data_IF_040083235130
#
_entry.id   IF_040083235130
#
_cell.length_a   1.000
_cell.length_b   1.000
_cell.length_c   1.000
_cell.angle_alpha   90.00
_cell.angle_beta   90.00
_cell.angle_gamma   90.00
#
_symmetry.space_group_name_H-M   'P 1'
#
loop_
_entity.id
_entity.type
_entity.pdbx_description
1 polymer ?
#
# COMPACT_ATOMS: atom_id res chain seq x y z
N UNK A 1 5.92 40.93 -17.78
CA UNK A 1 7.08 41.35 -18.84
C UNK A 1 7.82 41.60 -18.01
N UNK A 2 9.06 40.41 -18.42
CA UNK A 2 10.38 41.01 -18.41
C UNK A 2 11.60 39.87 -18.20
N UNK A 3 11.88 38.54 -19.14
CA UNK A 3 12.98 37.79 -19.40
C UNK A 3 13.99 38.03 -19.35
N UNK A 4 14.77 36.85 -18.56
CA UNK A 4 16.41 36.57 -19.45
C UNK A 4 17.40 36.87 -18.28
N UNK A 5 18.74 36.22 -18.03
CA UNK A 5 18.79 35.43 -18.61
C UNK A 5 20.62 34.62 -17.90
N UNK A 6 20.53 33.17 -17.90
CA UNK A 6 21.78 32.21 -18.11
C UNK A 6 22.86 32.84 -17.04
N UNK A 7 23.09 31.95 -16.09
CA UNK A 7 24.64 31.46 -16.36
C UNK A 7 25.27 30.04 -16.19
N UNK A 8 24.80 29.10 -16.93
CA UNK A 8 25.81 27.64 -16.88
C UNK A 8 26.80 28.26 -17.30
N UNK A 9 28.38 27.95 -16.63
CA UNK A 9 29.91 27.74 -17.00
C UNK A 9 30.62 28.28 -16.12
N UNK A 10 30.69 27.92 -14.98
CA UNK A 10 32.73 27.65 -14.34
C UNK A 10 32.99 26.09 -13.39
N UNK A 11 32.90 25.69 -14.38
CA UNK A 11 33.50 23.59 -13.45
C UNK A 11 34.39 23.05 -14.39
N UNK A 12 35.78 24.22 -14.79
CA UNK A 12 36.88 23.20 -14.91
C UNK A 12 37.95 24.30 -14.21
N UNK A 13 39.27 23.94 -13.92
CA UNK A 13 40.20 24.44 -13.37
C UNK A 13 40.20 25.60 -11.79
N UNK A 14 40.53 24.93 -10.88
CA UNK A 14 41.78 24.70 -10.10
C UNK A 14 41.49 23.69 -8.91
N UNK A 15 42.65 22.51 -9.72
CA UNK A 15 42.81 21.54 -8.77
C UNK A 15 45.06 22.03 -9.31
N UNK A 16 45.38 22.66 -8.34
CA UNK A 16 46.59 22.29 -8.95
C UNK A 16 47.38 23.51 -6.77
N UNK A 17 47.81 23.60 -6.21
CA UNK A 17 49.27 23.86 -5.70
C UNK A 17 48.09 24.74 -4.51
N UNK A 18 48.64 24.76 -3.55
CA UNK A 18 49.10 25.26 -2.13
C UNK A 18 49.00 23.97 -0.59
N UNK A 19 49.79 23.77 -0.87
CA UNK A 19 50.36 23.10 0.87
C UNK A 19 50.36 24.18 1.62
N UNK A 20 49.43 24.33 3.12
CA UNK A 20 49.78 25.30 4.50
C UNK A 20 49.27 25.96 4.26
N UNK A 21 47.44 26.08 4.68
CA UNK A 21 47.44 26.75 6.08
C UNK A 21 45.83 26.67 5.88
N UNK A 22 45.49 26.31 7.25
CA UNK A 22 44.16 26.41 7.98
C UNK A 22 42.81 26.01 7.03
N UNK A 23 42.27 24.74 7.71
CA UNK A 23 41.03 24.50 8.11
C UNK A 23 39.66 24.93 8.10
N UNK A 24 40.34 26.18 9.06
CA UNK A 24 39.26 27.43 9.18
C UNK A 24 38.95 27.98 8.37
N UNK A 25 39.53 28.44 7.41
CA UNK A 25 39.05 29.57 6.33
C UNK A 25 38.39 28.79 4.60
N UNK A 26 38.51 27.27 4.83
CA UNK A 26 37.74 26.59 4.17
C UNK A 26 36.26 26.18 4.59
N UNK A 27 36.11 25.90 5.99
CA UNK A 27 35.05 25.71 6.67
C UNK A 27 34.32 27.24 7.07
N UNK A 28 34.87 28.36 6.91
CA UNK A 28 34.05 29.85 6.58
C UNK A 28 33.48 30.09 5.39
N UNK A 29 34.13 29.19 4.33
CA UNK A 29 33.74 29.90 2.55
C UNK A 29 32.62 28.59 2.11
N UNK A 30 32.79 27.41 3.11
CA UNK A 30 31.32 26.18 2.50
C UNK A 30 30.26 26.70 3.20
N UNK A 31 30.17 26.95 4.63
CA UNK A 31 29.39 27.32 5.54
C UNK A 31 27.88 27.84 4.60
N UNK A 32 28.36 28.69 3.76
CA UNK A 32 27.02 29.63 3.30
C UNK A 32 26.03 28.74 2.29
N UNK A 33 26.96 27.74 1.60
CA UNK A 33 26.69 26.97 0.54
C UNK A 33 26.02 25.82 1.13
N UNK A 34 25.79 25.51 2.09
CA UNK A 34 25.55 24.48 2.59
C UNK A 34 24.17 24.28 3.60
N UNK A 35 23.66 25.70 4.18
CA UNK A 35 22.82 26.13 4.40
C UNK A 35 21.89 26.15 3.73
N UNK A 36 21.75 26.47 2.29
CA UNK A 36 20.66 26.55 1.41
C UNK A 36 20.06 25.39 0.54
N UNK A 37 20.10 24.33 1.21
CA UNK A 37 20.15 22.45 1.01
C UNK A 37 19.17 22.25 1.92
N UNK A 38 19.07 23.19 3.08
CA UNK A 38 18.00 22.54 4.27
C UNK A 38 16.97 23.25 3.92
N UNK A 39 16.01 23.63 3.22
CA UNK A 39 14.74 24.07 3.31
C UNK A 39 13.76 22.85 2.71
N UNK A 40 13.73 21.70 4.00
CA UNK A 40 12.46 20.74 3.54
C UNK A 40 11.23 22.54 3.82
N UNK A 41 10.38 21.77 2.82
CA UNK A 41 9.01 22.99 3.31
C UNK A 41 8.35 22.28 3.91
N UNK A 42 8.58 23.02 4.85
CA UNK A 42 7.62 22.94 6.61
C UNK A 42 5.99 22.80 5.97
N UNK A 43 5.77 21.24 5.79
CA UNK A 43 4.79 21.03 6.02
C UNK A 43 4.01 21.55 7.58
N UNK A 44 3.14 22.57 7.38
CA UNK A 44 2.28 22.75 8.71
C UNK A 44 1.50 21.63 8.73
N UNK A 45 1.98 20.97 9.98
CA UNK A 45 1.37 19.57 10.61
C UNK A 45 0.33 20.36 10.80
N UNK A 46 -0.79 20.18 10.22
CA UNK A 46 -2.07 20.01 10.72
C UNK A 46 -1.81 18.60 11.57
N UNK A 47 -1.35 18.24 13.16
CA UNK A 47 -1.98 17.20 14.16
C UNK A 47 -3.52 16.96 13.89
N UNK A 48 -4.32 16.02 12.50
CA UNK A 48 -5.03 15.45 12.82
C UNK A 48 -4.75 14.14 13.59
N UNK A 49 -5.88 14.24 15.39
CA UNK A 49 -6.07 12.92 15.71
C UNK A 49 -5.54 11.65 15.03
N UNK A 50 -4.66 11.28 14.58
CA UNK A 50 -4.54 9.68 14.03
C UNK A 50 -5.39 8.85 14.90
N UNK A 51 -5.99 8.11 14.25
CA UNK A 51 -7.11 7.26 14.58
C UNK A 51 -5.90 6.21 15.08
N UNK A 52 -6.17 5.21 16.33
CA UNK A 52 -5.28 4.37 17.08
C UNK A 52 -5.48 3.19 16.08
N UNK A 53 -4.44 2.38 15.63
CA UNK A 53 -4.02 1.21 14.85
C UNK A 53 -4.92 0.26 14.79
N UNK A 54 -5.51 0.01 16.40
CA UNK A 54 -6.48 -1.13 16.92
C UNK A 54 -7.73 -0.43 17.55
N UNK A 55 -8.90 -0.14 16.87
CA UNK A 55 -9.57 0.40 17.85
C UNK A 55 -9.96 0.06 19.17
N UNK A 56 -10.33 0.49 20.76
CA UNK A 56 -11.32 0.43 21.84
C UNK A 56 -12.49 -0.04 21.16
N UNK A 57 -13.31 -1.34 21.59
CA UNK A 57 -14.41 -1.63 21.46
C UNK A 57 -15.42 -1.09 22.35
N UNK A 58 -16.50 -0.10 21.77
CA UNK A 58 -17.58 0.79 22.36
C UNK A 58 -18.26 -0.16 22.68
N UNK A 59 -18.70 -0.88 23.89
CA UNK A 59 -19.66 -1.55 24.69
C UNK A 59 -20.80 -1.44 24.97
N UNK A 60 -20.78 0.06 24.69
CA UNK A 60 -22.23 0.91 24.87
C UNK A 60 -23.32 0.88 23.64
N UNK A 61 -22.50 0.32 22.37
CA UNK A 61 -23.41 0.40 21.03
C UNK A 61 -24.42 -0.68 21.16
N UNK A 62 -25.97 -0.50 20.81
CA UNK A 62 -26.66 -1.61 20.32
C UNK A 62 -26.75 -2.46 19.45
N UNK A 63 -25.56 -3.22 18.73
CA UNK A 63 -25.45 -3.75 17.93
C UNK A 63 -25.97 -5.22 17.78
N UNK A 64 -26.23 -5.56 16.74
CA UNK A 64 -27.19 -6.94 16.39
C UNK A 64 -26.50 -7.97 16.57
N UNK A 65 -27.06 -8.80 17.92
CA UNK A 65 -27.08 -9.90 18.65
C UNK A 65 -27.11 -11.00 17.26
N UNK A 66 -26.33 -11.89 17.27
CA UNK A 66 -26.13 -12.64 16.28
C UNK A 66 -26.07 -12.77 14.66
N UNK A 67 -25.45 -11.46 14.80
CA UNK A 67 -25.03 -10.93 13.35
C UNK A 67 -23.97 -11.64 12.47
N UNK A 68 -24.57 -12.07 10.94
CA UNK A 68 -23.66 -12.46 10.22
C UNK A 68 -23.03 -11.20 9.69
N UNK A 69 -21.78 -11.06 9.21
CA UNK A 69 -21.02 -10.61 8.59
C UNK A 69 -19.95 -11.36 7.84
N UNK A 70 -20.25 -11.16 6.50
CA UNK A 70 -19.88 -11.59 4.98
C UNK A 70 -18.77 -10.83 4.23
N UNK A 71 -17.65 -11.64 4.71
CA UNK A 71 -15.99 -10.88 3.80
C UNK A 71 -16.14 -11.57 2.52
N UNK A 72 -15.99 -10.34 1.50
CA UNK A 72 -15.81 -10.92 0.27
C UNK A 72 -13.81 -10.31 -0.33
N UNK A 73 -13.07 -10.74 0.00
CA UNK A 73 -11.85 -10.50 -0.36
C UNK A 73 -11.76 -10.49 -2.10
N UNK A 74 -10.92 -9.90 -1.99
CA UNK A 74 -10.19 -9.91 -3.78
C UNK A 74 -9.09 -10.97 -3.56
N UNK A 75 -8.72 -12.20 -2.91
CA UNK A 75 -7.75 -12.97 -2.77
C UNK A 75 -8.00 -13.48 -1.56
N UNK A 76 -8.30 -14.87 -1.03
CA UNK A 76 -8.04 -15.72 0.10
C UNK A 76 -6.35 -16.23 -0.09
N UNK A 77 -6.09 -16.02 -0.57
CA UNK A 77 -4.45 -16.51 -0.49
C UNK A 77 -3.80 -15.42 -0.58
N UNK A 78 -2.57 -16.03 0.55
CA UNK A 78 -1.00 -14.92 0.52
C UNK A 78 -1.23 -14.36 1.68
N UNK A 79 -0.13 -14.38 2.55
CA UNK A 79 0.62 -13.38 3.74
C UNK A 79 -0.12 -12.47 4.23
N UNK A 80 -0.77 -11.64 3.04
CA UNK A 80 -1.21 -10.29 2.97
C UNK A 80 -2.60 -10.48 3.97
N UNK A 81 -3.31 -11.44 2.80
CA UNK A 81 -4.92 -11.56 3.02
C UNK A 81 -5.04 -12.78 4.30
N UNK A 82 -4.24 -13.47 4.82
CA UNK A 82 -3.88 -14.12 5.99
C UNK A 82 -3.96 -13.37 7.31
N UNK A 83 -3.04 -12.30 7.25
CA UNK A 83 -3.00 -11.44 8.39
C UNK A 83 -4.20 -10.37 8.31
N UNK A 84 -5.08 -10.10 7.16
CA UNK A 84 -6.35 -9.15 7.38
C UNK A 84 -6.95 -9.89 7.85
N UNK A 85 -7.52 -11.14 7.34
CA UNK A 85 -8.16 -12.63 8.00
C UNK A 85 -8.17 -12.49 10.01
N UNK A 86 -6.97 -12.40 10.34
CA UNK A 86 -6.29 -12.34 11.36
C UNK A 86 -6.98 -11.23 12.42
N UNK A 87 -6.95 -10.00 11.84
CA UNK A 87 -7.19 -8.87 12.25
C UNK A 87 -8.76 -8.87 12.23
N UNK A 88 -9.63 -9.57 11.42
CA UNK A 88 -10.75 -9.26 11.29
C UNK A 88 -11.75 -10.53 12.30
N UNK A 89 -10.63 -11.43 12.37
CA UNK A 89 -11.31 -12.60 13.41
C UNK A 89 -10.84 -12.22 14.55
N UNK A 90 -10.05 -11.50 15.28
CA UNK A 90 -9.53 -10.98 16.30
C UNK A 90 -10.98 -10.24 16.64
N UNK A 91 -10.96 -8.85 16.17
CA UNK A 91 -12.39 -8.01 16.24
C UNK A 91 -13.67 -8.63 16.26
N UNK A 92 -14.14 -9.76 15.79
CA UNK A 92 -15.24 -10.86 16.30
C UNK A 92 -14.83 -11.19 17.69
N UNK A 93 -13.79 -12.22 17.49
CA UNK A 93 -13.26 -12.40 19.26
C UNK A 93 -13.76 -11.51 20.19
N UNK A 94 -13.08 -10.08 19.81
CA UNK A 94 -12.89 -8.90 21.13
C UNK A 94 -14.50 -8.93 21.45
N UNK A 95 -14.97 -8.06 20.24
CA UNK A 95 -16.76 -7.99 20.16
C UNK A 95 -17.21 -8.60 21.18
N UNK A 96 -17.15 -10.10 20.92
CA UNK A 96 -18.25 -11.05 21.38
C UNK A 96 -17.83 -11.27 22.77
N UNK A 97 -16.25 -11.49 22.91
CA UNK A 97 -15.49 -11.14 24.95
C UNK A 97 -16.42 -9.71 25.73
N UNK A 98 -16.33 -8.73 24.53
CA UNK A 98 -16.76 -7.51 25.27
C UNK A 98 -18.02 -7.10 25.51
N UNK A 99 -18.85 -8.05 24.60
CA UNK A 99 -20.99 -7.54 24.93
C UNK A 99 -21.05 -8.70 25.65
N UNK A 100 -19.98 -10.04 26.05
CA UNK A 100 -20.78 -11.08 26.55
C UNK A 100 -21.50 -12.12 25.88
N UNK A 101 -21.39 -12.06 24.34
CA UNK A 101 -22.15 -13.26 23.80
C UNK A 101 -21.74 -14.11 23.32
N UNK A 102 -22.71 -15.23 23.68
CA UNK A 102 -22.45 -16.67 23.64
C UNK A 102 -23.53 -17.28 22.75
N UNK A 103 -23.30 -18.63 22.24
CA UNK A 103 -24.26 -19.27 21.43
C UNK A 103 -24.80 -18.49 20.33
N UNK A 104 -25.56 -18.48 19.79
CA UNK A 104 -26.50 -17.82 18.70
C UNK A 104 -26.47 -16.25 19.15
N UNK A 105 -25.94 -15.58 20.04
CA UNK A 105 -25.63 -14.34 20.11
C UNK A 105 -24.47 -13.90 19.42
N UNK A 106 -23.53 -15.11 19.21
CA UNK A 106 -22.17 -14.86 18.81
C UNK A 106 -22.18 -14.30 17.43
N UNK A 107 -21.56 -12.95 17.50
CA UNK A 107 -21.28 -11.83 15.82
C UNK A 107 -20.65 -13.89 15.15
N UNK A 108 -20.44 -13.68 13.80
CA UNK A 108 -19.47 -14.58 13.32
C UNK A 108 -19.46 -13.72 11.82
N UNK A 109 -18.40 -14.46 10.97
CA UNK A 109 -18.37 -13.88 9.79
C UNK A 109 -17.26 -14.86 8.75
N UNK A 110 -17.22 -15.03 7.92
CA UNK A 110 -17.30 -15.71 6.91
C UNK A 110 -15.92 -14.93 6.19
N UNK A 111 -15.09 -15.54 5.59
CA UNK A 111 -13.59 -14.67 4.72
C UNK A 111 -13.85 -15.93 3.18
N UNK A 112 -14.13 -14.96 2.28
CA UNK A 112 -14.44 -15.90 1.10
C UNK A 112 -13.89 -14.52 -0.10
N UNK A 113 -13.89 -15.71 -1.24
CA UNK A 113 -13.15 -15.03 -2.33
C UNK A 113 -12.71 -15.80 -3.33
N UNK A 114 -11.99 -15.53 -4.53
CA UNK A 114 -11.19 -15.97 -5.07
C UNK A 114 -9.65 -16.38 -4.61
N UNK A 115 -9.15 -17.53 -5.48
CA UNK A 115 -7.73 -18.01 -4.98
C UNK A 115 -6.54 -16.57 -5.23
N UNK A 116 -6.91 -15.78 -6.34
CA UNK A 116 -6.19 -15.40 -7.20
C UNK A 116 -6.93 -13.81 -7.75
N UNK A 117 -6.40 -12.93 -7.41
CA UNK A 117 -6.61 -11.06 -7.06
C UNK A 117 -7.08 -10.90 -8.48
N UNK A 118 -6.42 -12.02 -9.93
CA UNK A 118 -7.26 -11.32 -11.03
C UNK A 118 -8.72 -12.15 -11.58
N UNK A 119 -9.34 -12.53 -10.70
CA UNK A 119 -10.54 -13.74 -10.92
C UNK A 119 -12.00 -12.63 -10.49
N UNK A 120 -12.27 -11.65 -10.95
CA UNK A 120 -13.08 -10.83 -10.76
C UNK A 120 -14.40 -11.38 -11.28
N UNK A 121 -14.59 -12.55 -12.12
CA UNK A 121 -15.98 -13.28 -12.41
C UNK A 121 -15.91 -13.70 -10.66
N UNK A 122 -15.35 -14.82 -10.39
CA UNK A 122 -15.64 -15.40 -9.10
C UNK A 122 -15.89 -14.35 -7.98
N UNK A 123 -15.15 -13.45 -7.58
CA UNK A 123 -15.17 -12.26 -6.91
C UNK A 123 -16.31 -12.10 -7.09
N UNK A 124 -17.22 -11.67 -8.22
CA UNK A 124 -18.93 -11.00 -8.50
C UNK A 124 -19.63 -12.25 -8.24
N UNK A 125 -19.39 -13.70 -8.27
CA UNK A 125 -20.16 -14.75 -8.01
C UNK A 125 -20.55 -14.65 -6.64
N UNK A 126 -19.52 -14.95 -6.01
CA UNK A 126 -19.22 -15.03 -4.57
C UNK A 126 -19.64 -13.85 -3.87
N UNK A 127 -19.90 -12.91 -3.99
CA UNK A 127 -20.25 -11.02 -3.49
C UNK A 127 -22.34 -11.37 -3.65
N UNK A 128 -22.34 -12.07 -4.84
CA UNK A 128 -24.02 -12.14 -5.50
C UNK A 128 -25.00 -13.29 -4.19
N UNK A 129 -23.71 -14.44 -4.17
CA UNK A 129 -23.98 -15.49 -3.52
C UNK A 129 -24.50 -15.13 -1.71
N UNK A 130 -23.34 -14.61 -1.04
CA UNK A 130 -23.17 -14.02 -0.28
C UNK A 130 -23.93 -12.38 0.21
N UNK A 131 -24.97 -11.87 -0.77
CA UNK A 131 -25.69 -10.75 -1.14
C UNK A 131 -26.97 -11.17 -0.65
N UNK A 132 -27.29 -12.77 -1.31
CA UNK A 132 -28.39 -13.37 -1.42
C UNK A 132 -28.71 -14.37 0.00
N UNK A 133 -27.40 -14.41 0.35
CA UNK A 133 -27.72 -14.97 2.11
C UNK A 133 -28.46 -14.03 3.42
N UNK A 134 -28.26 -12.68 2.52
CA UNK A 134 -29.04 -11.84 3.23
C UNK A 134 -28.04 -11.35 4.93
N UNK A 135 -26.97 -11.14 4.71
CA UNK A 135 -26.08 -10.97 5.79
C UNK A 135 -26.32 -9.80 6.60
N UNK A 136 -25.88 -9.38 7.54
CA UNK A 136 -26.32 -8.22 8.57
C UNK A 136 -25.13 -6.99 7.68
N UNK A 137 -24.01 -7.30 7.37
CA UNK A 137 -23.23 -6.90 6.62
C UNK A 137 -22.39 -7.33 5.90
N UNK A 138 -21.90 -6.63 4.69
CA UNK A 138 -20.64 -7.44 4.08
C UNK A 138 -19.59 -6.45 3.93
N UNK A 139 -18.42 -7.43 3.85
CA UNK A 139 -16.88 -6.52 3.54
C UNK A 139 -16.78 -6.81 2.18
N UNK A 140 -16.31 -5.91 1.38
CA UNK A 140 -15.68 -6.12 -0.18
C UNK A 140 -14.25 -5.44 -0.36
N UNK A 141 -13.38 -6.00 -0.25
CA UNK A 141 -12.13 -5.94 -1.26
C UNK A 141 -11.91 -5.90 -2.57
N UNK A 142 -12.69 -4.86 -3.46
CA UNK A 142 -12.44 -4.81 -4.67
C UNK A 142 -11.57 -5.32 -5.77
N UNK A 143 -11.65 -6.30 -6.55
CA UNK A 143 -10.69 -6.82 -7.27
C UNK A 143 -10.59 -5.84 -8.65
N UNK A 144 -11.99 -5.20 -8.81
CA UNK A 144 -12.32 -4.52 -9.79
C UNK A 144 -12.84 -3.14 -9.18
N UNK A 145 -12.81 -1.68 -9.61
CA UNK A 145 -14.00 -0.78 -9.02
C UNK A 145 -14.70 -0.47 -9.54
N UNK A 146 -15.38 -1.10 -10.87
CA UNK A 146 -16.55 -0.92 -11.38
C UNK A 146 -17.07 -1.74 -11.38
N UNK A 147 -16.96 -3.15 -11.30
CA UNK A 147 -17.00 -4.47 -11.66
C UNK A 147 -18.42 -5.03 -10.55
N UNK A 148 -18.42 -4.58 -9.41
CA UNK A 148 -19.34 -4.90 -8.88
C UNK A 148 -20.36 -4.06 -8.32
N UNK A 149 -20.45 -3.02 -9.59
CA UNK A 149 -21.62 -1.78 -9.19
C UNK A 149 -23.33 -2.33 -8.88
N UNK A 150 -23.31 -3.73 -10.05
CA UNK A 150 -24.87 -4.06 -9.46
C UNK A 150 -24.90 -5.04 -8.23
N UNK A 151 -24.04 -5.27 -7.71
CA UNK A 151 -24.23 -6.41 -6.09
C UNK A 151 -24.59 -5.35 -5.17
N UNK A 152 -23.48 -4.19 -5.60
CA UNK A 152 -23.47 -3.25 -4.66
C UNK A 152 -24.61 -1.96 -4.29
N UNK A 153 -25.08 -1.78 -5.41
CA UNK A 153 -27.03 -1.39 -5.33
C UNK A 153 -28.55 -2.80 -5.14
N UNK A 154 -27.69 -3.69 -5.45
CA UNK A 154 -28.63 -4.58 -5.03
C UNK A 154 -28.77 -5.20 -2.89
N UNK A 155 -27.28 -5.27 -3.15
CA UNK A 155 -27.19 -5.00 -1.26
C UNK A 155 -28.33 -3.48 -0.65
N UNK A 156 -27.48 -2.86 -1.23
CA UNK A 156 -28.05 -1.40 -0.60
C UNK A 156 -29.76 -1.24 -0.54
N UNK A 157 -30.47 -2.02 -1.89
CA UNK A 157 -32.16 -2.10 -1.98
C UNK A 157 -32.76 -3.37 -1.02
N UNK A 158 -31.66 -4.43 -0.44
CA UNK A 158 -31.91 -5.00 0.88
C UNK A 158 -31.55 -4.54 2.06
N UNK A 159 -31.11 -3.28 2.09
CA UNK A 159 -30.37 -2.73 3.52
C UNK A 159 -29.68 -3.10 4.27
N UNK A 160 -28.51 -3.64 3.06
CA UNK A 160 -26.95 -4.61 3.68
C UNK A 160 -25.91 -3.09 3.77
N UNK A 161 -25.50 -3.21 4.97
CA UNK A 161 -24.19 -2.25 4.70
C UNK A 161 -23.10 -2.94 4.19
N UNK A 162 -22.24 -2.24 3.48
CA UNK A 162 -21.35 -2.22 2.68
C UNK A 162 -20.11 -1.73 3.60
N UNK A 163 -18.94 -2.16 3.62
CA UNK A 163 -17.74 -2.20 4.51
C UNK A 163 -16.42 -2.24 3.58
N UNK A 164 -16.03 -1.58 2.74
CA UNK A 164 -14.72 -1.61 1.57
C UNK A 164 -13.83 -1.70 2.57
N UNK A 165 -12.94 -2.43 2.33
CA UNK A 165 -11.25 -2.53 2.75
C UNK A 165 -10.17 -2.50 1.68
N UNK A 166 -9.16 -2.46 1.68
CA UNK A 166 -7.93 -2.45 0.76
C UNK A 166 -8.02 -1.79 -0.27
N UNK A 167 -8.83 -2.37 -1.16
CA UNK A 167 -9.32 -1.38 -2.69
C UNK A 167 -10.54 -1.42 -2.55
N UNK A 168 -10.93 -0.04 -2.73
CA UNK A 168 -12.16 0.45 -2.72
C UNK A 168 -13.24 0.23 -4.32
N UNK A 169 -14.53 0.62 -4.07
CA UNK A 169 -15.12 0.78 -5.50
C UNK A 169 -15.47 2.45 -6.39
N UNK A 170 -15.67 2.60 -7.15
CA UNK A 170 -15.56 3.95 -8.11
C UNK A 170 -17.15 4.68 -7.39
N UNK A 171 -17.90 4.04 -6.65
CA UNK A 171 -18.94 4.88 -6.13
C UNK A 171 -19.39 4.73 -4.84
N UNK A 172 -17.92 5.30 -4.37
CA UNK A 172 -18.04 5.19 -2.76
C UNK A 172 -19.43 5.90 -1.74
N UNK A 173 -20.72 6.14 -2.81
CA UNK A 173 -21.86 6.41 -1.92
C UNK A 173 -22.39 4.70 -1.56
N UNK A 174 -22.28 4.15 -2.68
CA UNK A 174 -22.61 2.53 -1.84
C UNK A 174 -22.25 2.04 -0.58
N UNK A 175 -20.94 2.50 -0.52
CA UNK A 175 -20.24 1.94 0.74
C UNK A 175 -20.62 2.71 2.29
N UNK A 176 -20.51 2.34 3.24
CA UNK A 176 -20.88 3.10 4.44
C UNK A 176 -19.71 3.56 5.14
N UNK A 177 -18.44 2.68 4.78
CA UNK A 177 -16.80 3.04 5.40
C UNK A 177 -16.27 2.41 4.63
N UNK A 178 -14.84 2.52 4.49
CA UNK A 178 -13.40 2.27 3.90
C UNK A 178 -12.19 2.47 4.92
N UNK A 179 -11.87 1.15 4.98
CA UNK A 179 -10.41 1.08 5.46
C UNK A 179 -9.53 0.20 4.37
N UNK A 180 -8.30 1.38 4.34
CA UNK A 180 -7.13 1.12 4.03
C UNK A 180 -5.62 1.97 4.01
N UNK A 181 -4.66 1.34 3.25
CA UNK A 181 -3.61 1.79 3.45
C UNK A 181 -3.40 3.40 2.33
N UNK A 182 -2.87 4.19 2.80
CA UNK A 182 -2.29 5.29 1.98
C UNK A 182 -1.91 5.19 1.05
N UNK A 183 -2.20 4.81 0.03
CA UNK A 183 -1.75 4.18 -1.47
C UNK A 183 -0.52 4.74 -2.13
N UNK A 184 -1.63 5.98 -1.92
CA UNK A 184 -0.89 7.58 -2.81
C UNK A 184 0.72 7.64 -2.26
N UNK A 185 0.26 7.23 -0.99
CA UNK A 185 2.00 7.67 0.26
C UNK A 185 2.83 6.64 -0.04
N UNK A 186 2.29 5.01 -0.52
CA UNK A 186 3.30 4.22 -0.64
C UNK A 186 4.07 4.62 -2.30
N UNK A 187 3.70 4.71 -2.63
CA UNK A 187 3.81 5.48 -3.92
C UNK A 187 5.08 6.24 -4.26
N UNK A 188 4.49 7.51 -3.23
CA UNK A 188 5.17 8.75 -2.96
C UNK A 188 7.01 8.36 -2.44
N UNK A 189 6.90 7.51 -0.89
CA UNK A 189 8.02 6.82 -0.34
C UNK A 189 8.67 5.53 -1.48
N UNK A 190 8.00 4.86 -2.14
CA UNK A 190 8.91 4.05 -3.03
C UNK A 190 9.52 5.02 -4.06
N UNK A 191 9.14 6.03 -4.55
CA UNK A 191 10.20 6.83 -5.70
C UNK A 191 11.09 7.84 -4.95
N UNK A 192 10.94 7.77 -3.79
CA UNK A 192 12.18 8.97 -2.81
C UNK A 192 12.97 7.39 -2.60
N UNK A 193 12.57 6.42 -2.31
CA UNK A 193 13.62 5.35 -1.68
C UNK A 193 14.47 4.64 -3.14
N UNK A 194 13.64 4.56 -4.14
CA UNK A 194 14.25 4.21 -4.91
C UNK A 194 15.42 5.28 -6.27
N UNK A 195 14.79 6.26 -6.13
CA UNK A 195 15.16 7.82 -6.69
C UNK A 195 16.67 8.01 -6.38
N UNK A 196 16.80 7.38 -4.55
CA UNK A 196 17.67 8.31 -3.96
C UNK A 196 18.93 7.03 -3.80
N UNK A 197 18.24 5.46 -3.67
CA UNK A 197 19.16 4.13 -4.29
C UNK A 197 20.01 4.16 -5.32
N UNK A 198 18.72 5.18 -6.26
CA UNK A 198 20.14 5.07 -7.79
C UNK A 198 20.71 6.26 -7.87
N UNK A 199 20.72 7.04 -6.65
CA UNK A 199 21.71 8.32 -7.11
C UNK A 199 20.82 9.49 -7.71
N UNK A 200 20.06 9.46 -7.95
CA UNK A 200 19.10 9.83 -8.30
C UNK A 200 18.83 10.37 -10.44
N UNK A 201 19.31 9.45 -11.19
CA UNK A 201 19.63 9.30 -12.05
C UNK A 201 19.32 7.97 -12.64
N UNK A 202 18.82 7.45 -14.28
CA UNK A 202 18.59 6.34 -14.89
C UNK A 202 17.24 5.96 -14.72
N UNK A 203 17.31 5.09 -15.34
CA UNK A 203 16.06 4.07 -16.24
C UNK A 203 15.19 3.37 -14.74
N UNK A 204 13.86 3.76 -14.80
CA UNK A 204 13.09 2.40 -14.07
C UNK A 204 11.83 2.35 -14.57
N UNK A 205 11.82 1.03 -14.25
CA UNK A 205 10.52 0.35 -14.93
C UNK A 205 9.35 0.10 -13.32
N UNK A 206 7.95 0.28 -13.60
CA UNK A 206 6.95 -0.44 -12.77
C UNK A 206 6.43 -1.21 -12.97
N UNK A 207 6.42 -2.38 -12.28
CA UNK A 207 5.30 -3.41 -12.03
C UNK A 207 4.51 -3.57 -11.39
N UNK A 208 3.35 -3.53 -12.09
CA UNK A 208 1.69 -3.17 -11.03
C UNK A 208 0.67 -4.51 -11.26
N UNK A 209 0.29 -4.67 -9.89
CA UNK A 209 -0.70 -5.76 -9.92
C UNK A 209 -1.49 -5.16 -11.45
N UNK A 210 -3.04 -5.57 -11.11
CA UNK A 210 -4.21 -5.11 -11.73
C UNK A 210 -4.33 -3.54 -11.90
N UNK A 211 -4.51 -2.71 -13.34
CA UNK A 211 -4.43 -1.61 -13.56
C UNK A 211 -6.51 -1.22 -12.48
N UNK A 212 -7.13 -2.03 -12.35
CA UNK A 212 -8.58 -1.67 -12.06
C UNK A 212 -8.30 -1.77 -11.08
N UNK A 213 -7.82 -2.30 -9.89
CA UNK A 213 -7.62 -1.67 -8.55
C UNK A 213 -7.42 -0.56 -7.92
N UNK A 214 -7.71 0.06 -6.91
CA UNK A 214 -8.13 1.13 -6.28
C UNK A 214 -6.42 1.64 -6.11
N UNK A 215 -5.92 0.27 -4.56
CA UNK A 215 -4.66 0.58 -4.97
C UNK A 215 -3.81 0.58 -5.66
N UNK A 216 -3.45 -0.42 -6.76
CA UNK A 216 -2.43 -0.30 -7.29
C UNK A 216 -2.42 1.17 -8.38
N UNK A 217 -3.48 1.80 -9.09
CA UNK A 217 -4.12 2.92 -9.18
C UNK A 217 -2.93 3.79 -8.54
N UNK A 218 -3.61 4.27 -7.29
CA UNK A 218 -2.99 5.16 -6.62
C UNK A 218 -1.38 4.82 -5.94
N UNK A 219 -1.24 3.31 -5.85
CA UNK A 219 0.41 3.29 -5.54
C UNK A 219 1.46 3.50 -6.95
N UNK A 220 1.21 3.50 -7.56
CA UNK A 220 1.35 3.51 -9.37
C UNK A 220 1.23 5.48 -9.97
N UNK A 221 0.34 5.54 -9.40
CA UNK A 221 0.10 7.06 -9.52
C UNK A 221 1.06 8.12 -8.45
N UNK A 222 0.84 7.72 -7.53
CA UNK A 222 1.73 8.04 -6.05
C UNK A 222 3.84 7.98 -6.70
N UNK A 223 3.65 7.05 -7.51
CA UNK A 223 5.61 6.82 -7.61
C UNK A 223 5.38 7.18 -8.92
N UNK A 224 4.62 7.47 -9.78
CA UNK A 224 4.97 8.70 -10.93
C UNK A 224 4.90 9.45 -10.81
N UNK A 225 4.05 10.73 -9.99
CA UNK A 225 3.85 11.95 -9.84
C UNK A 225 4.96 12.56 -9.13
N UNK A 226 5.95 11.10 -8.11
CA UNK A 226 7.15 11.68 -6.91
C UNK A 226 8.31 11.49 -7.69
N UNK A 227 8.43 10.48 -8.55
CA UNK A 227 9.70 10.14 -8.87
C UNK A 227 10.32 11.46 -10.68
N UNK A 228 9.06 12.06 -11.29
CA UNK A 228 9.07 13.20 -11.93
C UNK A 228 10.01 14.57 -11.53
N UNK A 229 9.88 14.10 -9.95
CA UNK A 229 10.93 15.37 -9.41
C UNK A 229 12.50 15.42 -9.40
N UNK A 230 12.42 13.70 -9.65
CA UNK A 230 14.31 13.65 -10.58
C UNK A 230 14.28 13.47 -11.99
N UNK A 231 14.46 14.90 -12.29
CA UNK A 231 14.89 14.63 -13.86
C UNK A 231 15.45 13.91 -14.69
N UNK A 232 16.39 13.36 -13.94
CA UNK A 232 17.71 12.92 -14.82
C UNK A 232 17.33 11.04 -14.62
N UNK A 233 16.15 10.85 -13.55
CA UNK A 233 15.10 9.59 -13.84
C UNK A 233 13.98 9.57 -15.14
N UNK A 234 14.82 8.27 -15.94
CA UNK A 234 13.24 8.10 -16.74
C UNK A 234 12.34 6.73 -16.49
N UNK A 235 10.84 6.92 -16.28
CA UNK A 235 10.51 6.03 -16.18
C UNK A 235 10.14 5.39 -17.57
N UNK A 236 10.37 4.23 -18.09
CA UNK A 236 11.10 3.39 -19.28
C UNK A 236 10.03 2.44 -19.82
N UNK A 237 9.52 2.08 -18.86
CA UNK A 237 7.97 1.13 -18.58
C UNK A 237 7.17 1.07 -17.49
N UNK A 238 6.08 0.56 -17.68
CA UNK A 238 4.35 0.48 -16.81
C UNK A 238 3.87 -0.85 -17.22
N UNK A 239 4.20 -1.97 -16.82
CA UNK A 239 3.22 -2.94 -17.11
C UNK A 239 2.35 -3.40 -15.64
N UNK A 240 1.35 -3.52 -16.08
CA UNK A 240 0.16 -4.11 -15.38
C UNK A 240 -0.22 -5.79 -15.81
N UNK A 241 -0.25 -6.29 -14.70
CA UNK A 241 -0.67 -7.87 -14.83
C UNK A 241 -1.49 -8.21 -15.55
N UNK A 242 -2.50 -7.26 -15.34
CA UNK A 242 -4.33 -7.60 -15.93
C UNK A 242 -3.97 -7.25 -17.99
N UNK A 243 -2.74 -6.45 -17.74
CA UNK A 243 -3.01 -6.48 -19.25
C UNK A 243 -1.83 -7.18 -19.75
N UNK A 244 -1.59 -8.04 -19.56
CA UNK A 244 0.00 -8.78 -19.74
C UNK A 244 -0.77 -10.63 -20.20
N UNK A 245 -0.69 -11.40 -20.75
CA UNK A 245 -0.81 -13.18 -20.53
C UNK A 245 -0.05 -13.57 -19.47
N UNK A 246 1.25 -13.36 -19.45
CA UNK A 246 2.42 -13.71 -18.85
C UNK A 246 3.19 -12.59 -18.08
N UNK A 247 2.79 -11.93 -16.19
CA UNK A 247 3.94 -11.33 -16.16
C UNK A 247 5.82 -11.36 -16.21
N UNK A 248 5.73 -12.53 -16.16
CA UNK A 248 7.46 -12.87 -16.02
C UNK A 248 7.98 -13.06 -17.24
N UNK A 249 7.36 -13.40 -17.83
CA UNK A 249 8.06 -12.86 -19.30
C UNK A 249 7.44 -11.33 -19.66
N UNK A 250 7.00 -10.39 -19.34
CA UNK A 250 6.73 -8.75 -19.78
C UNK A 250 7.88 -8.72 -18.99
N UNK A 251 8.27 -8.91 -16.91
CA UNK A 251 9.24 -8.20 -16.51
C UNK A 251 10.50 -9.03 -17.38
N UNK A 252 10.95 -10.06 -18.42
CA UNK A 252 12.35 -10.24 -19.03
C UNK A 252 12.15 -9.31 -20.18
N UNK A 253 11.40 -9.87 -21.19
CA UNK A 253 11.48 -8.35 -22.00
C UNK A 253 11.25 -7.01 -21.67
N UNK A 254 11.38 -6.34 -20.49
CA UNK A 254 11.47 -5.12 -19.92
C UNK A 254 12.87 -5.42 -19.61
N UNK A 255 13.29 -6.17 -19.16
CA UNK A 255 15.29 -6.54 -18.89
C UNK A 255 15.59 -6.70 -19.98
N UNK A 256 15.33 -7.21 -20.95
CA UNK A 256 16.22 -7.36 -22.28
C UNK A 256 16.09 -5.96 -22.86
N UNK A 257 14.99 -5.50 -23.08
CA UNK A 257 14.82 -4.27 -23.83
C UNK A 257 15.63 -2.88 -23.36
N UNK A 258 16.07 -3.04 -21.59
CA UNK A 258 16.48 -2.15 -21.07
C UNK A 258 17.73 -2.92 -20.14
N UNK A 259 19.09 -2.90 -20.81
CA UNK A 259 19.87 -3.60 -19.93
C UNK A 259 20.51 -2.33 -19.14
N UNK A 260 20.41 -1.21 -20.14
CA UNK A 260 20.41 -0.12 -18.50
C UNK A 260 19.53 0.07 -17.63
N UNK A 261 18.84 -1.09 -16.81
CA UNK A 261 17.49 -0.39 -16.37
C UNK A 261 18.47 -0.30 -14.78
N UNK A 262 18.17 0.63 -14.33
CA UNK A 262 18.86 1.25 -12.93
C UNK A 262 18.14 0.68 -11.55
N UNK A 263 16.63 0.28 -11.73
CA UNK A 263 15.47 0.00 -10.59
C UNK A 263 14.13 -0.12 -11.09
N UNK A 264 13.25 -0.55 -10.19
CA UNK A 264 12.21 -1.29 -10.76
C UNK A 264 11.47 -0.84 -9.07
N UNK A 265 10.11 -0.82 -9.50
CA UNK A 265 8.99 -0.44 -8.43
C UNK A 265 7.42 -1.91 -8.54
N UNK A 266 7.81 -2.44 -7.48
CA UNK A 266 6.54 -3.64 -8.10
C UNK A 266 5.73 -3.30 -6.95
N UNK A 267 4.45 -3.18 -7.46
CA UNK A 267 3.13 -2.86 -6.29
C UNK A 267 2.80 -3.30 -5.55
N UNK A 268 2.82 -4.84 -5.49
CA UNK A 268 2.44 -5.89 -4.18
C UNK A 268 3.37 -6.60 -4.35
N UNK A 269 2.84 -7.63 -3.18
CA UNK A 269 3.51 -8.90 -2.76
C UNK A 269 4.03 -9.82 -3.94
N UNK A 270 2.61 -10.11 -4.48
CA UNK A 270 2.86 -10.99 -5.64
C UNK A 270 3.75 -10.74 -7.01
N UNK A 271 3.69 -9.72 -7.43
CA UNK A 271 4.42 -8.76 -8.65
C UNK A 271 6.23 -8.57 -7.78
N UNK A 272 6.16 -8.41 -6.73
CA UNK A 272 7.67 -8.41 -6.27
C UNK A 272 8.63 -9.46 -6.49
N UNK A 273 7.57 -11.20 -5.94
CA UNK A 273 7.64 -11.84 -5.53
C UNK A 273 8.30 -12.91 -7.48
N UNK A 274 7.81 -12.54 -8.29
CA UNK A 274 7.42 -12.45 -9.54
C UNK A 274 8.80 -12.18 -10.07
N UNK A 275 9.62 -10.84 -9.56
CA UNK A 275 10.18 -9.70 -10.50
C UNK A 275 11.96 -10.37 -9.80
N UNK A 276 11.51 -10.83 -8.28
CA UNK A 276 12.80 -11.86 -7.68
C UNK A 276 12.66 -13.53 -7.98
N UNK A 277 12.37 -13.74 -8.97
CA UNK A 277 12.00 -15.01 -9.82
C UNK A 277 12.70 -14.78 -11.05
N UNK A 278 12.51 -13.80 -11.35
CA UNK A 278 13.42 -13.37 -12.21
C UNK A 278 14.44 -12.64 -12.90
N UNK A 279 14.90 -11.88 -12.34
CA UNK A 279 15.86 -11.19 -11.78
C UNK A 279 16.58 -11.70 -11.03
N UNK A 280 17.89 -12.18 -11.76
CA UNK A 280 18.47 -13.22 -11.36
C UNK A 280 20.02 -12.24 -11.16
N UNK A 281 20.61 -11.35 -11.44
CA UNK A 281 21.54 -10.48 -11.50
C UNK A 281 21.78 -10.16 -9.82
N UNK A 282 22.90 -10.71 -9.53
CA UNK A 282 23.30 -10.29 -7.96
C UNK A 282 24.79 -9.71 -8.16
N UNK A 283 25.18 -9.31 -9.24
CA UNK A 283 26.02 -8.20 -9.63
C UNK A 283 26.50 -7.02 -8.78
N UNK A 284 27.43 -5.92 -8.83
CA UNK A 284 27.63 -4.63 -8.46
C UNK A 284 26.68 -3.50 -8.84
N UNK A 285 26.29 -4.15 -10.22
CA UNK A 285 25.34 -2.94 -11.17
C UNK A 285 24.04 -3.99 -11.08
N UNK A 286 23.27 -4.58 -9.79
CA UNK A 286 21.68 -5.38 -10.01
C UNK A 286 21.13 -3.99 -10.23
N UNK A 287 19.72 -4.64 -11.10
CA UNK A 287 18.77 -3.39 -10.67
C UNK A 287 17.88 -3.23 -9.21
N UNK A 288 18.07 -1.90 -8.57
CA UNK A 288 17.87 -1.97 -7.72
C UNK A 288 15.91 -1.77 -7.73
N UNK A 289 15.53 -2.84 -6.55
CA UNK A 289 14.21 -3.08 -6.05
C UNK A 289 13.46 -2.12 -5.18
N UNK A 290 12.39 -1.97 -5.21
CA UNK A 290 11.12 -1.83 -4.13
C UNK A 290 9.96 -2.50 -4.44
N UNK A 291 10.13 -2.65 -2.95
CA UNK A 291 8.62 -3.65 -3.28
C UNK A 291 7.23 -2.59 -2.67
N UNK A 292 6.14 -3.87 -2.30
CA UNK A 292 4.81 -3.12 -1.52
C UNK A 292 4.96 -4.50 -0.78
N UNK A 293 4.50 -4.42 0.32
CA UNK A 293 4.27 -5.60 1.37
C UNK A 293 5.57 -5.82 2.18
N UNK A 294 5.11 -6.79 2.87
CA UNK A 294 6.44 -7.26 3.62
C UNK A 294 6.39 -8.98 4.08
N UNK A 295 6.20 -10.23 2.87
CA UNK A 295 5.73 -11.30 2.79
C UNK A 295 7.13 -12.25 3.06
N UNK A 296 7.07 -12.81 4.18
CA UNK A 296 8.92 -13.99 4.25
C UNK A 296 9.47 -13.90 3.53
N UNK A 297 9.17 -14.33 1.81
CA UNK A 297 10.02 -14.31 0.35
C UNK A 297 10.73 -12.80 0.46
N UNK A 298 9.91 -11.57 0.75
CA UNK A 298 10.43 -10.06 0.49
C UNK A 298 11.42 -10.05 1.94
N UNK A 299 11.41 -10.76 2.93
CA UNK A 299 11.91 -10.55 4.20
C UNK A 299 12.99 -10.98 3.69
N UNK A 300 13.35 -12.02 3.34
CA UNK A 300 14.43 -12.74 2.67
C UNK A 300 15.22 -11.98 1.87
N UNK A 301 14.66 -11.74 0.37
CA UNK A 301 14.94 -10.93 -0.35
C UNK A 301 16.12 -9.60 -0.04
N UNK A 302 15.50 -8.76 1.60
CA UNK A 302 15.70 -7.71 1.77
C UNK A 302 16.98 -8.42 2.61
N UNK A 303 17.05 -9.46 3.24
CA UNK A 303 18.15 -9.88 4.22
C UNK A 303 19.63 -9.90 3.34
N UNK A 304 19.08 -10.59 1.60
CA UNK A 304 20.18 -10.93 0.86
C UNK A 304 20.94 -9.61 0.00
N UNK A 305 20.15 -8.71 0.66
CA UNK A 305 20.60 -7.35 -0.42
C UNK A 305 19.62 -7.37 -2.01
N UNK A 306 18.62 -8.44 -2.18
CA UNK A 306 18.07 -8.38 -3.46
C UNK A 306 17.07 -7.73 -3.88
N UNK A 307 16.60 -7.27 -2.33
CA UNK A 307 15.30 -6.37 -2.42
C UNK A 307 15.89 -5.12 -1.80
N UNK A 308 15.75 -3.45 -1.70
CA UNK A 308 16.64 -2.76 -0.90
C UNK A 308 15.66 -2.70 0.11
N UNK A 309 14.57 -2.96 0.16
CA UNK A 309 13.01 -2.64 0.69
C UNK A 309 11.72 -2.82 0.45
N UNK A 310 11.00 -2.62 1.67
CA UNK A 310 9.26 -2.49 1.15
C UNK A 310 8.32 -1.84 1.62
N UNK A 311 7.36 -1.42 1.29
CA UNK A 311 6.51 0.09 2.16
C UNK A 311 5.41 -0.73 2.17
N UNK A 312 5.42 -1.31 3.32
CA UNK A 312 4.96 -2.36 4.52
C UNK A 312 3.83 -1.75 4.70
N UNK A 313 2.21 -2.96 4.49
CA UNK A 313 0.85 -2.20 4.77
C UNK A 313 0.84 -2.89 6.36
N UNK A 314 -0.59 -2.14 7.37
CA UNK A 314 -0.47 -2.81 8.44
C UNK A 314 -1.94 -3.91 7.86
N UNK A 315 -2.17 -5.11 7.78
CA UNK A 315 -3.14 -5.59 7.40
C UNK A 315 -3.81 -5.90 8.51
N UNK A 316 -3.29 -6.69 9.37
CA UNK A 316 -3.86 -6.80 10.80
C UNK A 316 -4.82 -5.67 11.38
N UNK A 317 -4.21 -4.69 11.25
CA UNK A 317 -5.50 -3.15 11.70
C UNK A 317 -6.21 -3.10 10.76
N UNK A 318 -5.81 -3.08 9.50
CA UNK A 318 -6.63 -2.81 8.11
C UNK A 318 -8.30 -3.91 8.26
N UNK A 319 -7.87 -5.32 8.33
CA UNK A 319 -8.64 -6.49 9.28
C UNK A 319 -9.54 -6.09 10.03
N UNK A 320 -8.77 -5.86 11.19
CA UNK A 320 -9.98 -5.33 12.90
C UNK A 320 -10.59 -4.16 12.72
N UNK A 321 -9.58 -2.92 12.18
CA UNK A 321 -10.68 -1.21 11.91
C UNK A 321 -11.91 -1.95 10.66
N UNK A 322 -11.87 -2.80 9.72
CA UNK A 322 -12.76 -3.45 8.89
C UNK A 322 -14.04 -3.83 9.81
N UNK A 323 -13.50 -4.85 10.26
CA UNK A 323 -14.68 -6.05 10.84
C UNK A 323 -15.31 -5.00 11.98
N UNK A 324 -14.53 -4.13 12.84
CA UNK A 324 -15.08 -3.28 13.86
C UNK A 324 -15.97 -2.17 13.24
N UNK A 325 -15.39 -1.31 11.96
CA UNK A 325 -16.71 -0.67 11.45
C UNK A 325 -17.58 -1.84 11.02
N UNK A 326 -17.92 -2.97 10.34
CA UNK A 326 -18.92 -3.49 9.73
C UNK A 326 -19.81 -3.57 11.06
N UNK A 327 -19.09 -4.47 12.23
CA UNK A 327 -20.11 -4.38 13.60
C UNK A 327 -20.92 -2.84 13.90
N UNK A 328 -20.03 -2.25 14.12
CA UNK A 328 -20.91 -0.81 14.42
C UNK A 328 -21.86 -0.82 13.22
N UNK A 329 -21.81 -1.11 11.86
CA UNK A 329 -22.85 -0.63 11.07
C UNK A 329 -23.94 -1.48 11.42
N UNK A 330 -24.20 -2.53 12.05
CA UNK A 330 -25.73 -3.12 13.30
C UNK A 330 -26.37 -2.56 13.42
N UNK A 331 -25.50 -1.61 14.26
CA UNK A 331 -26.41 -0.22 15.47
C UNK A 331 -27.08 0.50 14.79
N UNK A 332 -27.95 0.94 16.10
CA UNK A 332 -28.77 2.40 15.06
C UNK A 332 -27.74 3.28 14.54
N UNK A 333 -28.27 3.68 13.10
CA UNK A 333 -27.53 5.13 12.82
C UNK A 333 -27.52 6.55 13.28
N UNK A 334 -27.96 6.56 14.77
CA UNK A 334 -28.05 7.59 15.64
C UNK A 334 -27.04 7.34 16.96
N UNK A 335 -26.39 6.11 17.07
CA UNK A 335 -26.08 5.48 17.77
C UNK A 335 -24.40 5.87 17.88
N UNK A 336 -23.80 5.15 16.16
CA UNK A 336 -22.89 5.29 15.72
C UNK A 336 -22.37 6.13 14.96
N UNK A 337 -21.07 6.79 15.22
CA UNK A 337 -20.30 7.79 14.09
C UNK A 337 -19.44 7.09 13.40
N UNK A 338 -19.63 6.30 12.47
CA UNK A 338 -18.59 5.70 11.74
C UNK A 338 -17.72 6.60 10.61
N UNK A 339 -16.42 6.72 11.02
CA UNK A 339 -15.55 7.34 10.03
C UNK A 339 -15.62 6.74 8.34
N UNK A 340 -16.11 7.61 7.26
CA UNK A 340 -16.53 7.55 5.97
C UNK A 340 -14.88 6.79 5.76
N UNK A 341 -14.08 7.03 5.80
CA UNK A 341 -12.57 7.02 5.31
C UNK A 341 -11.61 7.01 6.16
N UNK A 342 -10.69 5.73 6.66
CA UNK A 342 -9.23 5.93 7.58
C UNK A 342 -8.69 5.15 6.50
N UNK A 343 -7.55 5.91 6.47
CA UNK A 343 -6.30 5.94 6.05
C UNK A 343 -5.17 5.08 7.02
N UNK A 344 -4.82 4.13 6.81
CA UNK A 344 -3.23 3.45 7.42
C UNK A 344 -1.73 4.14 6.68
N UNK A 345 -1.39 4.46 7.86
CA UNK A 345 0.33 5.10 7.66
C UNK A 345 0.99 3.55 7.07
N UNK A 346 1.66 3.50 5.55
CA UNK A 346 2.47 2.10 5.57
C UNK A 346 4.01 2.36 6.42
N UNK A 347 4.92 1.80 6.47
CA UNK A 347 5.88 1.95 7.05
C UNK A 347 6.71 1.60 6.06
N UNK A 348 8.73 2.08 5.76
CA UNK A 348 9.69 1.43 4.97
C UNK A 348 10.15 0.25 5.82
N UNK A 349 10.36 -0.76 5.43
CA UNK A 349 11.10 -1.70 5.77
C UNK A 349 12.11 -1.81 5.20
N UNK A 350 13.60 -2.25 5.71
CA UNK A 350 14.78 -2.49 4.96
C UNK A 350 15.71 -3.31 5.81
N UNK A 351 17.08 -3.33 5.64
CA UNK A 351 17.96 -4.37 6.47
C UNK A 351 18.49 -3.58 7.65
N UNK A 352 18.46 -2.69 7.68
CA UNK A 352 18.69 -2.03 9.41
C UNK A 352 17.32 -1.86 10.02
N UNK A 353 16.35 -2.11 9.84
CA UNK A 353 14.75 -2.20 10.87
C UNK A 353 14.60 -3.28 10.72
N UNK A 354 14.36 -4.39 10.01
CA UNK A 354 13.76 -5.61 9.80
C UNK A 354 13.77 -6.19 11.05
N UNK A 355 14.66 -5.90 12.04
CA UNK A 355 14.65 -7.05 13.16
C UNK A 355 14.38 -6.18 14.23
N UNK A 356 13.54 -4.92 14.47
CA UNK A 356 13.14 -4.28 14.88
C UNK A 356 11.44 -4.82 15.83
N UNK A 357 11.19 -4.43 17.25
CA UNK A 357 10.17 -5.06 18.08
C UNK A 357 8.82 -4.19 17.05
N UNK A 358 9.40 -3.15 17.29
CA UNK A 358 8.33 -1.85 16.53
C UNK A 358 7.68 -1.96 15.61
N UNK A 359 8.35 -3.16 14.78
CA UNK A 359 7.53 -2.99 13.04
C UNK A 359 7.10 -4.75 13.06
N UNK A 360 6.77 -5.35 14.01
CA UNK A 360 6.63 -7.06 14.06
C UNK A 360 4.99 -7.05 13.43
N UNK A 361 3.78 -5.77 13.91
CA UNK A 361 2.68 -6.29 12.96
C UNK A 361 2.77 -5.74 11.71
N UNK A 362 3.71 -5.47 11.05
CA UNK A 362 3.82 -4.93 9.86
C UNK A 362 5.08 -6.35 8.93
N UNK A 363 5.17 -7.14 9.69
CA UNK A 363 5.97 -8.28 9.01
C UNK A 363 4.61 -9.30 8.71
N UNK A 364 4.52 -10.14 7.25
CA UNK A 364 3.70 -10.64 7.20
C UNK A 364 4.60 -12.41 7.52
N UNK A 365 3.06 -13.25 7.37
CA UNK A 365 3.56 -14.82 8.09
C UNK A 365 2.78 -15.86 7.64
#
# INVERSE_FOLDING_TARGET
MKRAAVASAALLAVATLLTGCQKEEVEKLVAPIVADVQETPEATEVEEEKSPLIPEIDDTLSIEEGARIAVVSKSKKGEFWNKVKEGMEAAVKDVNEAYGFKKDKQITMTFEGPDDEEDVESQINTLDAVIAENPSVVCLSAGDMDSCQAQLEAAKENGIPVVAFDSNVSDTKLVRAFRGTDNTQIGKYAAYKLGSAIGKMGNVAVFSAQEKTQSAQERVKGFLDNIANYTDIKVVETVYSDQVDDMKEAMKEVLDKYPALDGVFCTNAEVSEMFLEVNKDTGENKVAMVGVDATSKQQEAIQKGEELGVLSQNPYAMGYQTMWAAIQSTAPKKETKIDKKVLLDPIWIDAENIKSEDIANYLYN
#
